data_IF_213619264556
#
_entry.id   IF_213619264556
#
_cell.length_a   1.000
_cell.length_b   1.000
_cell.length_c   1.000
_cell.angle_alpha   90.00
_cell.angle_beta   90.00
_cell.angle_gamma   90.00
#
_symmetry.space_group_name_H-M   'P 1'
#
loop_
_entity.id
_entity.type
_entity.pdbx_description
1 polymer ?
#
# COMPACT_ATOMS: atom_id res chain seq x y z
N UNK A 1 -13.24 -11.95 -1.49
CA UNK A 1 -12.31 -12.22 -1.10
C UNK A 1 -11.55 -11.51 0.96
N UNK A 2 -11.60 -12.17 1.79
CA UNK A 2 -11.01 -11.86 2.73
C UNK A 2 -9.54 -11.13 3.43
N UNK A 3 -9.81 -10.09 4.03
CA UNK A 3 -8.53 -9.33 4.31
C UNK A 3 -7.60 -10.33 5.26
N UNK A 4 -6.25 -10.13 5.00
CA UNK A 4 -5.37 -10.96 5.65
C UNK A 4 -4.87 -10.14 7.06
N UNK A 5 -4.69 -8.76 7.18
CA UNK A 5 -3.80 -8.32 7.81
C UNK A 5 -4.70 -7.29 8.46
N UNK A 6 -5.69 -6.84 8.37
CA UNK A 6 -6.30 -6.16 8.72
C UNK A 6 -7.08 -5.88 10.34
N UNK A 7 -6.64 -6.69 10.63
CA UNK A 7 -6.52 -7.06 12.65
C UNK A 7 -5.67 -6.90 13.10
N UNK A 8 -4.43 -7.02 12.44
CA UNK A 8 -3.04 -6.84 12.92
C UNK A 8 -3.27 -5.38 13.60
N UNK A 9 -2.39 -5.19 14.68
CA UNK A 9 -2.19 -4.52 15.51
C UNK A 9 -0.53 -4.56 15.68
N UNK A 10 0.22 -3.39 16.01
CA UNK A 10 1.50 -3.19 16.13
C UNK A 10 1.57 -2.37 17.69
N UNK A 11 2.20 -2.87 18.56
CA UNK A 11 2.95 -1.63 19.82
C UNK A 11 3.60 -0.58 19.53
N UNK A 12 4.31 -0.63 18.56
CA UNK A 12 5.27 0.48 18.02
C UNK A 12 5.02 0.83 16.89
N UNK A 13 5.72 2.27 16.22
CA UNK A 13 5.49 2.81 14.98
C UNK A 13 6.28 1.96 13.92
N UNK A 14 7.81 1.69 15.02
CA UNK A 14 9.25 1.06 14.18
C UNK A 14 8.53 -0.65 14.31
N UNK A 15 8.32 -1.02 14.82
CA UNK A 15 7.18 -2.64 14.53
C UNK A 15 6.50 -2.48 13.55
N UNK A 16 5.80 -1.82 13.03
CA UNK A 16 4.40 -1.33 11.96
C UNK A 16 5.44 -1.14 10.75
N UNK A 17 5.92 -0.26 10.93
CA UNK A 17 7.33 0.07 9.42
C UNK A 17 7.90 -1.00 9.13
N UNK A 18 8.78 -1.89 10.10
CA UNK A 18 9.45 -3.16 9.76
C UNK A 18 8.51 -4.17 9.46
N UNK A 19 7.08 -4.53 9.80
CA UNK A 19 6.20 -5.26 8.99
C UNK A 19 5.79 -4.74 7.83
N UNK A 20 5.40 -3.25 7.65
CA UNK A 20 5.09 -3.09 6.61
C UNK A 20 6.20 -3.29 5.63
N UNK A 21 7.30 -2.68 5.38
CA UNK A 21 8.38 -3.03 4.82
C UNK A 21 8.90 -4.60 4.48
N UNK A 22 8.67 -5.63 5.07
CA UNK A 22 8.70 -6.78 4.92
C UNK A 22 7.08 -7.46 4.12
N UNK A 23 6.38 -6.50 4.07
CA UNK A 23 5.11 -7.17 3.19
C UNK A 23 4.46 -6.29 2.32
N UNK A 24 4.54 -5.33 2.37
CA UNK A 24 4.51 -4.85 1.25
C UNK A 24 5.48 -4.80 -0.15
N UNK A 25 4.91 -4.98 -1.24
CA UNK A 25 5.29 -5.46 -2.69
C UNK A 25 5.39 -4.26 -3.49
N UNK A 26 4.13 -3.68 -3.11
CA UNK A 26 4.28 -2.41 -3.93
C UNK A 26 3.78 -1.12 -3.28
N UNK A 27 4.49 0.02 -3.61
CA UNK A 27 4.27 1.55 -3.18
C UNK A 27 3.29 2.18 -4.74
N UNK A 28 2.13 2.55 -4.53
CA UNK A 28 1.45 3.42 -5.19
C UNK A 28 1.16 4.67 -5.16
N UNK A 29 1.46 5.28 -5.89
CA UNK A 29 0.84 6.60 -5.64
C UNK A 29 0.16 7.35 -6.64
N UNK A 30 -1.12 7.96 -6.03
CA UNK A 30 -2.22 8.61 -7.14
C UNK A 30 -2.10 10.07 -7.30
N UNK A 31 -2.45 10.18 -8.58
CA UNK A 31 -2.17 12.02 -8.84
C UNK A 31 -3.34 12.59 -7.77
N UNK A 32 -2.66 13.43 -7.38
CA UNK A 32 -3.09 14.55 -6.53
C UNK A 32 -4.30 15.44 -7.33
N UNK A 33 -5.24 15.22 -6.41
CA UNK A 33 -6.65 15.76 -7.27
C UNK A 33 -7.19 16.88 -5.86
N UNK A 34 -6.29 16.91 -4.86
CA UNK A 34 -7.26 17.42 -3.43
C UNK A 34 -7.48 16.43 -3.09
N UNK A 35 -6.96 15.07 -2.84
CA UNK A 35 -7.61 14.51 -1.86
C UNK A 35 -6.71 14.09 -0.73
N UNK A 36 -7.65 13.34 0.65
CA UNK A 36 -6.93 13.51 1.97
C UNK A 36 -5.35 12.61 1.40
N UNK A 37 -5.43 11.20 0.70
CA UNK A 37 -4.61 10.37 0.71
C UNK A 37 -3.96 9.91 -0.49
N UNK A 38 -2.66 10.14 -0.77
CA UNK A 38 -2.06 10.19 -2.34
C UNK A 38 -1.12 8.67 -2.08
N UNK A 39 -0.88 8.22 -1.23
CA UNK A 39 -0.23 6.89 -1.03
C UNK A 39 -0.83 5.57 -0.68
N UNK A 40 -0.66 4.01 -1.29
CA UNK A 40 -0.64 3.14 -0.93
C UNK A 40 0.62 2.10 -0.89
N UNK A 41 0.19 1.35 0.26
CA UNK A 41 1.19 0.54 0.46
C UNK A 41 0.36 -0.89 0.15
N UNK A 42 0.65 -1.86 -0.76
CA UNK A 42 0.12 -3.35 -1.19
C UNK A 42 0.70 -3.80 -0.89
N UNK A 43 0.26 -5.76 -0.30
CA UNK A 43 1.06 -7.08 -1.09
C UNK A 43 0.95 -7.55 -2.12
N UNK A 44 1.47 -8.63 -1.83
CA UNK A 44 1.38 -9.77 -3.37
C UNK A 44 -0.13 -10.10 -4.12
N UNK A 45 -1.27 -9.93 -3.07
CA UNK A 45 -2.39 -9.99 -3.65
C UNK A 45 -3.21 -8.56 -3.68
N UNK A 46 -2.81 -8.04 -3.72
CA UNK A 46 -3.21 -6.79 -3.63
C UNK A 46 -4.23 -5.94 -2.23
N UNK A 47 -4.16 -6.40 -1.10
CA UNK A 47 -4.35 -5.93 -0.25
C UNK A 47 -3.85 -4.96 0.40
N UNK A 48 -4.49 -3.97 0.65
CA UNK A 48 -4.24 -2.47 1.24
C UNK A 48 -3.38 -2.71 2.55
N UNK A 49 -2.43 -2.20 3.04
CA UNK A 49 -1.71 -2.66 3.99
C UNK A 49 -1.91 -1.42 5.29
N UNK A 50 -1.70 0.08 4.20
CA UNK A 50 -1.50 1.49 4.48
C UNK A 50 -1.71 2.78 3.54
N UNK A 51 -2.42 3.59 4.66
CA UNK A 51 -2.20 4.85 3.35
C UNK A 51 -1.22 6.15 3.92
N UNK A 52 -1.14 6.96 3.54
CA UNK A 52 -0.62 8.25 4.00
C UNK A 52 -1.54 9.63 3.33
N UNK A 53 -1.24 10.53 3.35
CA UNK A 53 -0.67 10.85 4.89
C UNK A 53 -2.25 10.28 5.85
N UNK A 54 -3.50 10.12 5.10
CA UNK A 54 -4.60 9.79 5.99
C UNK A 54 -5.48 8.42 5.74
N UNK A 55 -6.45 8.56 6.34
CA UNK A 55 -7.83 7.91 5.88
C UNK A 55 -7.34 5.75 6.39
N UNK A 56 -6.26 5.60 6.80
CA UNK A 56 -5.53 4.51 6.65
C UNK A 56 -7.02 3.10 7.18
N UNK A 57 -7.69 3.59 7.87
CA UNK A 57 -8.63 2.85 8.78
C UNK A 57 -9.79 2.72 7.85
N UNK A 58 -10.11 3.48 6.73
CA UNK A 58 -10.87 3.10 6.28
C UNK A 58 -10.46 2.42 4.84
N UNK A 59 -8.99 2.43 4.42
CA UNK A 59 -8.98 1.72 3.35
C UNK A 59 -7.85 0.50 3.44
N UNK A 60 -7.22 0.50 4.45
CA UNK A 60 -6.30 -0.25 5.31
C UNK A 60 -7.61 -1.74 4.58
N UNK A 61 -7.06 -3.50 4.47
CA UNK A 61 -7.38 -4.44 3.87
C UNK A 61 -8.35 -4.01 2.70
N UNK A 62 -8.47 -3.36 2.35
CA UNK A 62 -9.34 -3.37 1.15
C UNK A 62 -8.48 -4.42 -0.21
N UNK A 63 -8.96 -4.75 -0.89
CA UNK A 63 -8.05 -5.64 -1.81
C UNK A 63 -8.44 -4.76 -3.26
N UNK A 64 -7.26 -4.73 -3.73
CA UNK A 64 -6.97 -3.43 -5.59
C UNK A 64 -6.93 -5.18 -6.25
N UNK A 65 -7.55 -5.26 -7.93
CA UNK A 65 -7.17 -5.88 -8.63
C UNK A 65 -6.27 -5.69 -9.26
N UNK A 66 -4.90 -6.31 -8.81
CA UNK A 66 -3.58 -6.00 -9.14
C UNK A 66 -2.98 -5.44 -10.46
N UNK A 67 -4.03 -6.24 -11.31
CA UNK A 67 -3.86 -6.28 -13.06
C UNK A 67 -4.17 -4.60 -13.50
N UNK A 68 -4.96 -3.72 -12.56
CA UNK A 68 -5.41 -2.16 -12.40
C UNK A 68 -4.33 -1.30 -11.95
N UNK A 69 -3.34 -2.27 -11.26
CA UNK A 69 -2.40 -1.04 -10.33
C UNK A 69 -0.74 -0.90 -11.99
N UNK A 70 -1.50 0.41 -12.35
CA UNK A 70 -0.99 0.52 -13.49
C UNK A 70 -1.48 2.28 -14.16
N UNK A 71 0.53 2.53 -14.00
CA UNK A 71 0.16 4.28 -14.62
C UNK A 71 -0.33 5.10 -15.01
N UNK A 72 -1.48 5.58 -14.99
CA UNK A 72 -2.46 6.46 -15.69
C UNK A 72 -3.69 5.75 -15.78
N UNK A 73 -3.61 4.30 -15.28
CA UNK A 73 -5.17 4.23 -14.73
C UNK A 73 -5.70 3.84 -13.48
N UNK A 74 -7.22 4.03 -13.14
CA UNK A 74 -8.27 3.96 -11.71
C UNK A 74 -7.71 2.84 -11.44
N UNK A 75 -7.75 2.39 -10.15
CA UNK A 75 -7.30 1.62 -9.16
C UNK A 75 -8.68 0.64 -9.23
N UNK A 76 -9.21 -0.40 -9.29
CA UNK A 76 -10.45 -0.84 -9.29
C UNK A 76 -10.39 -2.11 -7.79
N UNK A 77 -11.13 -1.83 -7.31
CA UNK A 77 -11.11 -2.92 -6.08
C UNK A 77 -12.53 -4.42 -6.47
N UNK A 78 -11.76 -5.35 -5.34
CA UNK A 78 -12.85 -6.47 -6.03
C UNK A 78 -14.06 -6.79 -5.20
N UNK A 79 -14.63 -5.22 -4.75
CA UNK A 79 -15.70 -5.39 -4.58
C UNK A 79 -16.66 -4.36 -6.08
N UNK A 80 -15.89 -4.06 -6.73
CA UNK A 80 -16.42 -3.77 -8.09
C UNK A 80 -16.12 -1.99 -8.16
N UNK A 81 -15.78 -1.66 -7.05
CA UNK A 81 -15.32 0.04 -6.78
C UNK A 81 -13.91 0.66 -7.47
N UNK A 82 -14.38 1.57 -8.32
CA UNK A 82 -13.06 2.17 -9.05
C UNK A 82 -12.46 3.36 -8.14
N UNK A 83 -11.53 3.67 -7.30
CA UNK A 83 -11.06 4.76 -7.31
C UNK A 83 -11.36 5.82 -8.41
N UNK A 84 -10.98 6.91 -8.03
CA UNK A 84 -11.58 8.16 -9.31
C UNK A 84 -9.96 8.67 -9.55
N UNK A 85 -8.92 8.80 -8.50
CA UNK A 85 -7.96 9.23 -8.74
C UNK A 85 -6.74 8.30 -9.72
N UNK A 86 -6.35 8.58 -10.60
CA UNK A 86 -5.61 7.67 -11.41
C UNK A 86 -4.45 7.26 -10.65
N UNK A 87 -3.76 5.80 -10.67
CA UNK A 87 -1.91 6.13 -10.46
C UNK A 87 -1.58 6.92 -11.23
N UNK A 88 -0.53 7.82 -10.47
CA UNK A 88 1.00 8.54 -10.41
C UNK A 88 1.92 7.73 -10.89
N UNK A 89 2.42 6.86 -9.69
CA UNK A 89 3.52 5.84 -9.88
C UNK A 89 3.06 4.54 -9.10
N UNK A 90 4.03 3.54 -9.57
CA UNK A 90 4.05 2.58 -9.10
C UNK A 90 5.70 2.28 -8.49
N UNK A 91 5.68 1.87 -7.56
CA UNK A 91 7.10 1.28 -7.06
C UNK A 91 7.22 0.46 -6.55
N UNK A 92 7.85 -0.62 -7.00
CA UNK A 92 8.43 -2.06 -6.92
C UNK A 92 9.14 -2.09 -5.30
N UNK A 93 8.47 -2.72 -4.39
CA UNK A 93 9.39 -2.94 -3.08
C UNK A 93 9.88 -4.09 -3.09
N UNK A 94 11.19 -4.35 -2.72
CA UNK A 94 11.73 -5.69 -1.97
C UNK A 94 11.33 -6.48 -1.29
N UNK A 95 10.93 -7.18 -0.57
CA UNK A 95 10.43 -7.35 0.88
C UNK A 95 11.87 -8.40 1.58
N UNK A 96 12.23 -8.91 1.00
CA UNK A 96 13.81 -9.77 1.17
C UNK A 96 14.98 -8.84 1.44
N UNK A 97 15.04 -7.10 0.69
CA UNK A 97 15.97 -6.50 0.75
C UNK A 97 16.64 -5.66 2.18
N UNK A 98 15.66 -5.73 2.89
CA UNK A 98 15.83 -5.42 4.66
C UNK A 98 16.91 -6.33 5.21
N UNK A 99 18.57 -6.00 4.86
CA UNK A 99 19.46 -6.22 4.71
C UNK A 99 20.56 -5.47 4.49
N UNK A 100 20.44 -4.28 4.56
CA UNK A 100 21.83 -2.92 4.31
C UNK A 100 21.98 -2.18 4.54
N UNK A 101 21.72 -1.73 6.35
CA UNK A 101 22.14 -0.77 6.11
C UNK A 101 23.36 -0.90 6.87
N UNK A 102 24.49 -0.85 6.12
CA UNK A 102 26.26 -1.12 6.45
C UNK A 102 26.12 0.07 7.14
N UNK A 103 26.52 -0.54 8.79
CA UNK A 103 27.45 0.62 9.18
C UNK A 103 28.14 1.21 8.97
N UNK A 104 28.43 2.51 8.63
CA UNK A 104 29.43 3.71 8.43
C UNK A 104 29.22 4.94 9.18
N UNK A 105 30.03 5.97 9.88
CA UNK A 105 31.30 5.30 9.88
C UNK A 105 31.68 6.11 10.71
#
# INVERSE_FOLDING_TARGET
MESKYKDLRFGTEEEFETWLAKTATQKIELVDEGQDFNFFWVDERGEILHTKPFQAGIWNGKIVLLDTIKKGHNLVFTDGLTLKHPVANVEKLNPNNIGCKTKGG
#
